data_IF_148228619510
#
_entry.id   IF_148228619510
#
_cell.length_a   1.000
_cell.length_b   1.000
_cell.length_c   1.000
_cell.angle_alpha   90.00
_cell.angle_beta   90.00
_cell.angle_gamma   90.00
#
_symmetry.space_group_name_H-M   'P 1'
#
loop_
_entity.id
_entity.type
_entity.pdbx_description
1 polymer ?
#
# COMPACT_ATOMS: atom_id res chain seq x y z
N UNK A 1 -5.51 -17.80 11.41
CA UNK A 1 -4.64 -16.74 11.60
C UNK A 1 -3.38 -16.78 11.18
N UNK A 2 -3.06 -16.61 10.07
CA UNK A 2 -1.23 -17.11 10.01
C UNK A 2 -0.57 -16.53 10.22
N UNK A 3 0.26 -16.52 11.12
CA UNK A 3 1.03 -16.22 12.08
C UNK A 3 1.81 -14.60 11.27
N UNK A 4 1.65 -13.51 11.03
CA UNK A 4 2.39 -12.22 10.11
C UNK A 4 4.08 -12.20 10.66
N UNK A 5 4.67 -13.08 9.87
CA UNK A 5 6.06 -13.01 9.50
C UNK A 5 6.60 -11.57 9.12
N UNK A 6 7.27 -10.94 10.66
CA UNK A 6 7.73 -9.25 9.82
C UNK A 6 9.29 -9.63 9.66
N UNK A 7 10.22 -9.58 8.59
CA UNK A 7 11.42 -9.30 8.61
C UNK A 7 11.74 -8.56 9.55
N UNK A 8 13.04 -8.93 10.38
CA UNK A 8 13.58 -7.98 11.56
C UNK A 8 13.94 -6.65 11.03
N UNK A 9 14.15 -6.23 9.37
CA UNK A 9 14.01 -5.05 9.07
C UNK A 9 12.85 -3.82 8.87
N UNK A 10 11.92 -4.76 9.49
CA UNK A 10 10.45 -3.87 9.05
C UNK A 10 9.63 -3.77 10.29
N UNK A 11 8.71 -2.89 10.84
CA UNK A 11 8.09 -2.72 11.81
C UNK A 11 6.86 -2.89 11.45
N UNK A 12 5.91 -3.69 11.96
CA UNK A 12 4.16 -3.77 11.36
C UNK A 12 3.83 -2.09 11.82
N UNK A 13 2.96 -1.81 10.64
CA UNK A 13 2.05 -0.86 10.74
C UNK A 13 0.63 -1.27 10.95
N UNK A 14 0.23 -1.32 12.52
CA UNK A 14 -1.04 -1.63 13.03
C UNK A 14 -2.44 -0.20 12.92
N UNK A 15 -1.86 1.00 11.94
CA UNK A 15 -2.85 1.50 11.29
C UNK A 15 -3.51 1.24 9.56
N UNK A 16 -4.76 0.56 10.34
CA UNK A 16 -5.08 0.19 8.83
C UNK A 16 -5.14 1.31 7.73
N UNK A 17 -4.56 1.28 6.63
CA UNK A 17 -4.30 1.87 5.63
C UNK A 17 -5.63 1.72 4.53
N UNK A 18 -6.66 2.39 5.23
CA UNK A 18 -8.14 1.86 4.58
C UNK A 18 -8.29 2.93 3.44
N UNK A 19 -9.21 2.48 2.42
CA UNK A 19 -9.86 3.42 1.25
C UNK A 19 -8.41 4.72 0.86
N UNK A 20 -7.80 4.08 0.87
CA UNK A 20 -6.70 4.59 -0.22
C UNK A 20 -6.71 4.57 -1.77
N UNK A 21 -6.26 5.70 -2.71
CA UNK A 21 -6.90 5.34 -3.65
C UNK A 21 -5.65 5.19 -4.66
N UNK A 22 -5.69 4.09 -5.06
CA UNK A 22 -4.79 3.44 -6.47
C UNK A 22 -4.10 4.66 -7.70
N UNK A 23 -2.97 4.71 -7.85
CA UNK A 23 -2.47 5.50 -8.56
C UNK A 23 -1.55 5.18 -10.18
N UNK A 24 -0.83 3.82 -9.35
CA UNK A 24 -0.24 2.81 -10.59
C UNK A 24 -0.51 1.55 -10.34
N UNK A 25 -0.85 0.96 -11.13
CA UNK A 25 -0.81 -0.54 -10.89
C UNK A 25 0.36 -1.61 -11.52
N UNK A 26 1.65 -2.45 -11.46
CA UNK A 26 2.38 -2.97 -12.35
C UNK A 26 1.71 -3.79 -13.39
N UNK A 27 2.06 -4.21 -13.98
CA UNK A 27 1.83 -4.95 -15.17
C UNK A 27 2.57 -6.06 -15.01
N UNK A 28 4.13 -6.69 -14.28
CA UNK A 28 5.01 -7.39 -14.01
C UNK A 28 5.57 -7.23 -12.80
N UNK A 29 6.16 -7.94 -12.46
CA UNK A 29 6.63 -8.13 -10.87
C UNK A 29 8.14 -7.09 -10.77
N UNK A 30 8.41 -6.69 -9.71
CA UNK A 30 9.66 -5.97 -9.43
C UNK A 30 10.63 -7.14 -9.99
N UNK A 31 11.61 -6.88 -10.45
CA UNK A 31 12.54 -7.65 -10.96
C UNK A 31 13.70 -7.04 -10.30
N UNK A 32 15.34 -8.10 -10.14
CA UNK A 32 16.28 -7.74 -9.72
C UNK A 32 17.69 -9.14 -10.36
N UNK A 33 18.33 -8.15 -11.14
CA UNK A 33 19.26 -9.23 -12.25
C UNK A 33 18.59 -9.35 -13.50
N UNK A 34 17.59 -8.85 -13.52
CA UNK A 34 16.61 -10.01 -14.75
C UNK A 34 16.03 -11.08 -14.32
N UNK A 35 15.66 -11.36 -12.99
CA UNK A 35 14.38 -12.19 -12.63
C UNK A 35 14.04 -11.95 -12.06
N UNK A 36 12.57 -12.18 -11.26
CA UNK A 36 11.63 -11.72 -10.76
C UNK A 36 12.18 -12.17 -8.94
N UNK A 37 11.90 -10.73 -8.41
CA UNK A 37 12.18 -10.49 -7.45
C UNK A 37 11.62 -11.27 -6.12
N UNK A 38 12.00 -12.14 -5.21
CA UNK A 38 11.62 -13.19 -4.21
C UNK A 38 12.17 -12.75 -3.02
N UNK A 39 11.43 -12.79 -1.84
CA UNK A 39 12.07 -13.37 -0.14
C UNK A 39 11.66 -14.37 0.28
N UNK A 40 12.96 -14.54 1.09
CA UNK A 40 12.69 -16.11 2.04
C UNK A 40 11.87 -15.31 3.13
N UNK A 41 11.25 -14.39 3.79
CA UNK A 41 10.47 -13.40 4.09
C UNK A 41 8.81 -14.04 3.67
N UNK A 42 8.85 -14.50 2.45
CA UNK A 42 7.76 -14.35 1.56
C UNK A 42 7.82 -15.44 1.01
N UNK A 43 7.76 -16.65 1.21
CA UNK A 43 7.98 -17.79 0.15
C UNK A 43 6.75 -17.98 -0.33
N UNK A 44 7.31 -17.92 -2.03
CA UNK A 44 6.52 -18.21 -3.30
C UNK A 44 5.49 -16.72 -3.43
N UNK A 45 5.94 -15.58 -2.81
CA UNK A 45 5.37 -14.30 -3.59
C UNK A 45 6.72 -13.86 -4.40
N UNK A 46 5.62 -12.99 -5.40
CA UNK A 46 6.59 -12.37 -5.76
C UNK A 46 6.10 -10.31 -5.22
N UNK A 47 7.14 -9.52 -5.89
CA UNK A 47 7.06 -8.10 -5.32
C UNK A 47 6.39 -7.66 -6.82
N UNK A 48 5.17 -6.98 -5.90
CA UNK A 48 3.94 -5.74 -6.11
C UNK A 48 4.01 -4.64 -6.49
N UNK A 49 4.76 -3.68 -7.41
CA UNK A 49 5.10 -2.48 -6.51
C UNK A 49 3.61 -1.77 -7.01
N UNK A 50 2.93 -1.61 -6.18
CA UNK A 50 1.58 -0.54 -6.51
C UNK A 50 2.15 0.66 -5.80
N UNK A 51 1.44 1.68 -6.73
CA UNK A 51 1.17 3.05 -6.11
C UNK A 51 0.12 3.51 -5.77
N UNK A 52 -0.19 4.33 -4.16
CA UNK A 52 -1.17 4.88 -3.83
C UNK A 52 -0.88 6.61 -3.54
N UNK A 53 -2.07 6.80 -3.14
CA UNK A 53 -2.45 8.63 -2.20
C UNK A 53 -2.62 7.98 -0.69
N UNK A 54 -1.49 9.41 -0.64
CA UNK A 54 -1.88 9.01 1.06
C UNK A 54 -2.33 10.76 1.28
N UNK A 55 -3.56 10.84 2.02
CA UNK A 55 -3.25 12.51 2.52
C UNK A 55 -2.51 12.26 3.69
N UNK A 56 -1.98 13.44 3.52
CA UNK A 56 -1.21 13.50 5.16
C UNK A 56 -1.91 14.94 5.93
N UNK A 57 -2.22 15.83 5.40
CA UNK A 57 -3.58 16.80 6.31
C UNK A 57 -4.38 17.06 5.65
N UNK A 58 -5.29 17.31 6.18
CA UNK A 58 -6.77 18.01 5.93
C UNK A 58 -6.36 18.95 6.63
N UNK A 59 -6.69 20.40 6.54
CA UNK A 59 -7.18 21.90 6.92
C UNK A 59 -8.65 22.45 6.15
N UNK A 60 -9.82 22.33 6.90
CA UNK A 60 -10.17 23.29 6.56
C UNK A 60 -10.59 25.01 6.37
N UNK A 61 -10.49 25.73 5.22
CA UNK A 61 -10.27 26.70 5.56
C UNK A 61 -11.62 27.52 5.66
N UNK A 62 -11.53 29.12 6.13
CA UNK A 62 -12.47 30.01 6.69
C UNK A 62 -14.16 29.61 5.81
N UNK A 63 -13.11 29.30 4.13
CA UNK A 63 -14.90 29.43 3.35
C UNK A 63 -15.57 28.05 3.43
N UNK A 64 -14.97 27.01 3.99
CA UNK A 64 -15.37 25.65 4.13
C UNK A 64 -14.76 24.86 3.17
N UNK A 65 -13.36 25.81 2.54
CA UNK A 65 -12.88 24.57 1.55
C UNK A 65 -11.95 23.48 1.98
N UNK A 66 -11.49 22.70 1.97
CA UNK A 66 -10.95 21.52 2.60
C UNK A 66 -9.85 21.59 1.64
N UNK A 67 -8.76 21.96 2.50
CA UNK A 67 -7.52 21.89 1.46
C UNK A 67 -7.05 20.61 2.11
N UNK A 68 -6.41 19.60 1.13
CA UNK A 68 -5.85 18.11 1.40
C UNK A 68 -4.27 18.24 0.73
N UNK A 69 -3.36 18.28 1.60
CA UNK A 69 -1.90 17.62 1.22
C UNK A 69 -2.17 16.23 1.04
N UNK A 70 -1.36 15.76 -0.34
CA UNK A 70 -1.11 14.74 -0.70
C UNK A 70 -0.21 14.13 -1.19
N UNK A 71 0.15 12.98 -0.74
CA UNK A 71 1.55 12.41 -1.11
C UNK A 71 1.00 11.25 -1.90
N UNK A 72 2.69 10.85 -3.27
CA UNK A 72 2.05 9.50 -3.81
C UNK A 72 3.14 8.47 -2.81
N UNK A 73 2.99 7.06 -2.49
CA UNK A 73 3.82 6.78 -1.46
C UNK A 73 3.36 4.96 -2.71
N UNK A 74 4.52 4.77 -3.28
CA UNK A 74 4.89 3.26 -3.62
C UNK A 74 4.75 2.29 -1.87
N UNK A 75 4.26 1.18 -2.63
CA UNK A 75 4.06 0.44 -1.29
C UNK A 75 4.59 -1.24 -2.15
N UNK A 76 5.29 -1.78 -1.72
CA UNK A 76 5.62 -3.26 -2.48
C UNK A 76 4.91 -4.15 -1.60
N UNK A 77 3.95 -4.87 -2.83
CA UNK A 77 2.78 -6.13 -2.08
C UNK A 77 3.10 -7.58 -2.69
N UNK A 78 3.59 -8.01 -1.36
CA UNK A 78 4.08 -9.51 -1.23
C UNK A 78 3.30 -10.50 -1.72
N UNK A 79 2.72 -10.77 -2.74
CA UNK A 79 2.08 -11.98 -3.12
C UNK A 79 2.34 -13.20 -4.52
N UNK A 80 1.38 -14.31 -4.13
CA UNK A 80 2.12 -15.15 -5.40
C UNK A 80 1.54 -14.58 -7.05
N UNK A 81 0.49 -14.00 -6.98
CA UNK A 81 -0.26 -13.69 -7.98
C UNK A 81 -0.86 -12.29 -8.39
N UNK A 82 -0.69 -11.62 -9.59
CA UNK A 82 -0.96 -10.05 -9.83
C UNK A 82 -2.07 -9.82 -9.17
N UNK A 83 -1.86 -8.45 -7.86
CA UNK A 83 -3.30 -7.74 -7.28
C UNK A 83 -4.49 -7.55 -8.10
N UNK A 84 -5.82 -8.14 -7.86
CA UNK A 84 -6.81 -7.94 -8.45
C UNK A 84 -7.32 -6.11 -8.63
N UNK A 85 -6.43 -5.29 -8.90
CA UNK A 85 -6.99 -3.92 -8.56
C UNK A 85 -6.62 -3.16 -9.72
N UNK A 86 -7.48 -1.83 -10.21
CA UNK A 86 -7.15 -0.84 -10.83
C UNK A 86 -6.96 0.74 -10.59
N UNK A 87 -6.74 1.57 -11.21
CA UNK A 87 -5.97 3.03 -11.55
C UNK A 87 -7.79 3.82 -10.98
N UNK A 88 -7.55 4.55 -9.49
CA UNK A 88 -8.80 4.32 -9.72
C UNK A 88 -9.61 3.95 -8.21
N UNK A 89 -9.52 3.17 -8.14
CA UNK A 89 -9.87 2.10 -6.62
C UNK A 89 -9.42 2.57 -5.88
N UNK A 90 -10.28 2.50 -4.56
CA UNK A 90 -10.01 2.52 -3.74
C UNK A 90 -9.72 1.14 -2.70
N UNK A 91 -8.60 1.45 -1.96
CA UNK A 91 -8.02 -0.30 -1.73
C UNK A 91 -7.64 -0.28 -0.20
N UNK A 92 -8.16 -1.54 0.40
CA UNK A 92 -7.67 -1.65 2.11
C UNK A 92 -5.82 -2.54 1.60
N UNK A 93 -4.90 -2.10 2.50
CA UNK A 93 -3.74 -2.77 2.86
C UNK A 93 -3.55 -3.28 3.47
N UNK A 94 -3.00 -4.93 3.69
CA UNK A 94 -3.40 -5.54 5.32
C UNK A 94 -1.92 -6.04 5.07
N UNK A 95 -1.40 -6.28 6.40
CA UNK A 95 0.13 -6.98 6.82
C UNK A 95 0.66 -5.63 6.46
N UNK A 96 0.33 -4.35 6.83
CA UNK A 96 1.47 -3.45 6.13
C UNK A 96 2.45 -3.05 7.31
N UNK A 97 4.15 -3.34 6.74
CA UNK A 97 4.81 -3.04 7.24
C UNK A 97 5.95 -2.08 7.04
N UNK A 98 6.42 -1.06 7.55
CA UNK A 98 7.45 0.23 7.35
C UNK A 98 8.65 -0.14 7.89
N UNK A 99 10.00 0.07 6.73
CA UNK A 99 11.08 -0.11 6.73
C UNK A 99 11.67 1.27 6.25
N UNK A 100 12.97 1.83 7.04
CA UNK A 100 13.57 2.56 6.62
C UNK A 100 15.17 2.45 6.40
N UNK A 101 15.52 3.22 5.26
CA UNK A 101 17.04 3.01 4.61
C UNK A 101 17.58 4.19 4.36
N UNK A 102 18.72 4.27 5.09
CA UNK A 102 19.33 5.75 4.60
C UNK A 102 18.36 6.93 4.56
N UNK A 103 17.51 7.01 5.71
CA UNK A 103 16.50 8.03 6.28
C UNK A 103 15.03 8.14 4.77
N UNK A 104 15.09 7.52 4.33
CA UNK A 104 14.04 6.72 3.27
C UNK A 104 13.09 5.86 3.65
N UNK A 105 11.73 6.14 4.10
CA UNK A 105 10.65 4.92 4.68
C UNK A 105 9.98 4.37 2.81
N UNK A 106 10.45 3.24 3.42
CA UNK A 106 9.32 1.95 2.13
C UNK A 106 8.53 1.12 3.25
N UNK A 107 7.39 0.99 2.17
CA UNK A 107 6.12 0.31 2.18
C UNK A 107 6.34 -1.04 1.86
N UNK A 108 5.86 -2.08 2.83
CA UNK A 108 5.54 -3.19 2.23
C UNK A 108 4.45 -3.74 2.58
N UNK A 109 3.48 -4.90 1.83
CA UNK A 109 2.50 -5.50 2.56
C UNK A 109 1.97 -7.02 2.27
N UNK A 110 1.63 -7.66 2.43
CA UNK A 110 0.84 -9.16 2.46
C UNK A 110 0.02 -9.43 1.52
N UNK A 111 -0.92 -8.23 1.57
CA UNK A 111 -1.98 -8.05 0.65
C UNK A 111 -2.74 -6.55 0.43
N UNK A 112 -3.76 -6.68 -0.93
CA UNK A 112 -3.98 -5.56 -1.35
C UNK A 112 -5.90 -5.77 -1.94
N UNK A 113 -6.57 -5.22 -1.27
CA UNK A 113 -7.99 -5.68 -1.74
C UNK A 113 -8.88 -3.95 -2.18
N UNK A 114 -9.28 -4.53 -2.66
CA UNK A 114 -10.79 -3.50 -3.29
C UNK A 114 -11.47 -3.17 -2.03
N UNK A 115 -11.78 -2.30 -1.89
CA UNK A 115 -12.64 -1.86 -1.13
C UNK A 115 -14.29 -1.21 -2.00
N UNK A 116 -15.46 -1.52 -1.32
CA UNK A 116 -16.44 -0.96 -1.86
C UNK A 116 -16.68 0.72 -1.23
N UNK A 117 -16.89 1.29 -1.79
CA UNK A 117 -16.82 3.09 -1.29
C UNK A 117 -18.33 2.65 -0.37
N UNK A 118 -18.39 2.31 0.82
CA UNK A 118 -19.55 2.94 1.27
C UNK A 118 -19.92 4.17 1.73
N UNK A 119 -20.63 4.67 0.71
CA UNK A 119 -21.07 5.83 0.69
C UNK A 119 -21.90 6.17 1.57
N UNK A 120 -20.92 6.77 2.89
CA UNK A 120 -21.71 7.59 3.73
C UNK A 120 -22.18 8.95 3.39
N UNK A 121 -23.31 8.89 2.66
CA UNK A 121 -24.43 9.35 3.08
C UNK A 121 -24.75 10.38 4.24
N UNK A 122 -24.63 11.79 4.45
CA UNK A 122 -25.26 12.14 5.48
C UNK A 122 -26.25 12.59 5.73
N UNK A 123 -26.85 11.16 7.20
CA UNK A 123 -28.31 11.73 7.39
C UNK A 123 -28.66 12.82 8.26
#
# INVERSE_FOLDING_TARGET
MSDLIVPPYLTPVYQALESVRVRAVPDDPEERDGMPKTSLSFPGCRAWKVQVTLVMSETEGADGAVEREVRRQPITIWTPERPNISVGDQVRVTGLMAGAVEGSLFLQATGIERVEETNYEVL
#
